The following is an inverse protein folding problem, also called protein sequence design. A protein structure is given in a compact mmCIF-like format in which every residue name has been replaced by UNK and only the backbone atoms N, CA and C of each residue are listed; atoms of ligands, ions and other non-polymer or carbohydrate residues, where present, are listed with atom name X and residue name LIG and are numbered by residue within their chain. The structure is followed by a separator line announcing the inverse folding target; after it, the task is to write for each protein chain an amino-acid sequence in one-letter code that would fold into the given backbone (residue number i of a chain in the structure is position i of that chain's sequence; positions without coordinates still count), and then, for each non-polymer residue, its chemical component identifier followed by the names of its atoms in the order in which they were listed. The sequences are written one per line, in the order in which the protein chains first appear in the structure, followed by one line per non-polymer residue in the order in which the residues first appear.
data_IF_828887039204
#
_entry.id   IF_828887039204
#
_cell.length_a   1.000
_cell.length_b   1.000
_cell.length_c   1.000
_cell.angle_alpha   90.00
_cell.angle_beta   90.00
_cell.angle_gamma   90.00
#
_symmetry.space_group_name_H-M   'P 1'
#
loop_
_entity.id
_entity.type
_entity.pdbx_description
1 polymer ?
#
# COMPACT_ATOMS: atom_id res chain seq x y z
N UNK A 1 11.48 8.61 8.45
CA UNK A 1 10.36 7.33 8.21
C UNK A 1 10.75 5.80 8.24
N UNK A 2 10.22 5.23 8.80
CA UNK A 2 11.13 3.97 8.98
C UNK A 2 10.95 3.38 7.27
N UNK A 3 10.10 3.72 6.71
CA UNK A 3 10.38 2.81 5.10
C UNK A 3 11.39 3.46 4.35
N UNK A 4 12.00 4.69 4.41
CA UNK A 4 13.13 5.21 4.03
C UNK A 4 14.20 4.13 4.50
N UNK A 5 13.99 3.92 5.68
CA UNK A 5 15.03 2.93 6.20
C UNK A 5 15.50 1.31 5.13
N UNK A 6 14.64 1.44 4.54
CA UNK A 6 13.80 -0.09 4.42
C UNK A 6 14.04 0.01 2.44
N UNK A 7 14.64 1.60 2.09
CA UNK A 7 15.42 2.08 0.77
C UNK A 7 13.76 2.47 -0.08
N UNK A 8 12.65 2.69 0.42
CA UNK A 8 11.52 3.59 -0.16
C UNK A 8 11.87 4.65 -0.34
N UNK A 9 11.83 4.80 -1.29
CA UNK A 9 11.11 6.44 -1.58
C UNK A 9 9.77 6.93 -1.35
N UNK A 10 9.50 7.93 -0.35
CA UNK A 10 7.75 7.74 -0.25
C UNK A 10 8.29 9.60 0.37
N UNK A 11 6.66 10.15 -0.72
CA UNK A 11 6.33 11.52 -0.16
C UNK A 11 4.73 11.80 0.53
N UNK A 12 4.97 12.17 1.40
CA UNK A 12 3.51 12.62 2.20
C UNK A 12 2.74 13.63 1.61
N UNK A 13 1.47 13.43 1.60
CA UNK A 13 0.38 14.51 1.34
C UNK A 13 0.92 15.59 1.82
N UNK A 14 1.22 16.12 2.78
CA UNK A 14 1.99 17.21 3.16
C UNK A 14 3.53 17.75 2.39
N UNK A 15 4.09 17.12 2.38
CA UNK A 15 5.33 17.58 1.93
C UNK A 15 4.94 17.72 0.09
N UNK A 16 3.91 16.56 -0.24
CA UNK A 16 3.63 17.18 -1.57
C UNK A 16 2.73 18.53 -1.88
N UNK A 17 2.40 18.97 -0.80
CA UNK A 17 1.32 20.11 -0.89
C UNK A 17 -0.25 19.77 -0.61
N UNK A 18 -0.34 18.41 -0.67
CA UNK A 18 -1.57 17.80 -0.96
C UNK A 18 -2.32 17.67 0.27
N UNK A 19 -2.26 18.04 1.42
CA UNK A 19 -3.13 18.28 2.54
C UNK A 19 -4.09 18.78 2.59
N UNK A 20 -5.09 18.40 2.47
CA UNK A 20 -6.37 18.98 2.22
C UNK A 20 -7.26 19.09 0.60
N UNK A 21 -6.27 18.12 -0.02
CA UNK A 21 -7.00 17.92 -0.93
C UNK A 21 -7.72 17.23 -1.32
N UNK A 22 -8.87 16.96 -2.01
CA UNK A 22 -9.48 15.59 -2.19
C UNK A 22 -8.95 14.47 -3.00
N UNK A 23 -9.71 12.88 -2.15
CA UNK A 23 -8.42 11.84 -2.60
C UNK A 23 -8.53 11.79 -4.27
N UNK A 24 -9.40 11.97 -4.96
CA UNK A 24 -9.41 12.11 -6.63
C UNK A 24 -7.89 13.14 -7.57
N UNK A 25 -7.86 13.96 -6.23
CA UNK A 25 -6.63 15.17 -6.66
C UNK A 25 -5.67 14.28 -6.10
N UNK A 26 -5.52 13.77 -5.17
CA UNK A 26 -4.38 13.14 -4.47
C UNK A 26 -4.16 11.66 -5.83
N UNK A 27 -4.88 11.16 -5.69
CA UNK A 27 -4.94 9.99 -7.14
C UNK A 27 -4.63 10.58 -8.26
N UNK A 28 -4.88 11.72 -8.94
CA UNK A 28 -4.12 12.43 -10.08
C UNK A 28 -2.55 13.25 -10.06
N UNK A 29 -2.45 13.55 -8.87
CA UNK A 29 -1.35 13.75 -8.85
C UNK A 29 -0.01 12.55 -8.13
N UNK A 30 -0.79 11.52 -7.70
CA UNK A 30 0.67 10.28 -7.69
C UNK A 30 0.43 9.67 -9.19
N UNK A 31 -0.41 9.57 -9.90
CA UNK A 31 -0.62 9.32 -11.33
C UNK A 31 0.49 10.24 -12.01
N UNK A 32 0.47 11.09 -11.81
CA UNK A 32 1.16 12.38 -13.10
C UNK A 32 2.73 12.05 -12.66
N UNK A 33 3.08 11.48 -11.75
CA UNK A 33 4.39 11.22 -10.66
C UNK A 33 4.37 9.55 -10.61
N UNK A 34 4.29 8.93 -11.51
CA UNK A 34 4.38 7.08 -11.49
C UNK A 34 4.35 6.92 -10.06
N UNK A 35 3.62 7.34 -8.77
CA UNK A 35 3.62 7.12 -7.45
C UNK A 35 2.54 6.30 -7.13
N UNK A 36 3.01 5.37 -6.25
CA UNK A 36 1.72 4.14 -5.93
C UNK A 36 1.15 5.12 -4.41
N UNK A 37 -0.20 5.04 -4.30
CA UNK A 37 -1.06 5.59 -3.09
C UNK A 37 -1.12 4.88 -2.30
N UNK A 38 -0.29 5.23 -0.64
CA UNK A 38 -0.60 4.36 0.32
C UNK A 38 -1.72 4.79 1.18
N UNK A 39 -3.01 4.46 1.33
CA UNK A 39 -3.73 4.94 2.34
C UNK A 39 -5.02 4.01 2.99
N UNK A 40 -5.51 4.48 4.26
CA UNK A 40 -6.35 3.75 4.89
C UNK A 40 -7.90 4.26 4.61
N UNK A 41 -7.78 4.86 3.89
CA UNK A 41 -9.20 5.20 3.16
C UNK A 41 -10.23 4.62 1.59
N UNK A 42 -10.37 3.31 2.46
CA UNK A 42 -10.79 1.92 1.69
C UNK A 42 -11.55 2.87 0.60
N UNK A 43 -12.34 2.80 1.21
CA UNK A 43 -14.18 3.44 0.59
C UNK A 43 -13.82 3.87 -0.75
N UNK A 44 -13.08 5.18 -0.16
CA UNK A 44 -13.32 6.30 -1.27
C UNK A 44 -12.19 6.05 -2.28
N UNK A 45 -10.75 5.10 -2.00
CA UNK A 45 -9.67 4.61 -3.31
C UNK A 45 -10.53 3.91 -3.93
N UNK A 46 -11.27 2.60 -3.42
CA UNK A 46 -11.86 2.27 -4.51
C UNK A 46 -13.19 2.54 -5.28
N UNK A 47 -14.05 3.32 -4.68
CA UNK A 47 -14.58 4.48 -5.63
C UNK A 47 -13.50 4.85 -6.91
N UNK A 48 -12.64 5.90 -6.69
CA UNK A 48 -11.73 6.48 -7.43
C UNK A 48 -11.15 5.38 -8.23
N UNK A 49 -10.89 4.03 -7.90
CA UNK A 49 -10.37 3.08 -8.90
C UNK A 49 -11.08 2.87 -9.70
N UNK A 50 -12.61 2.43 -9.24
CA UNK A 50 -13.85 1.82 -10.15
C UNK A 50 -14.01 3.34 -10.86
N UNK A 51 -13.70 4.30 -10.71
CA UNK A 51 -13.93 5.72 -11.80
C UNK A 51 -13.23 5.58 -12.77
N UNK A 52 -11.79 5.09 -12.70
CA UNK A 52 -10.72 5.41 -13.59
C UNK A 52 -10.43 3.78 -14.39
N UNK A 53 -11.16 3.21 -13.83
CA UNK A 53 -11.44 1.81 -14.87
C UNK A 53 -12.27 1.94 -15.74
N UNK A 54 -13.15 2.68 -15.26
CA UNK A 54 -14.93 3.21 -16.03
C UNK A 54 -14.23 3.68 -17.26
N UNK A 55 -13.26 4.44 -16.71
CA UNK A 55 -13.17 5.77 -17.84
C UNK A 55 -12.12 5.35 -18.90
N UNK A 56 -11.59 4.21 -18.59
CA UNK A 56 -10.13 3.63 -19.68
C UNK A 56 -8.78 4.40 -18.83
N UNK A 57 -9.12 4.71 -17.98
CA UNK A 57 -7.76 5.58 -17.42
C UNK A 57 -6.83 5.01 -16.62
N UNK A 58 -5.32 5.08 -16.41
CA UNK A 58 -4.49 4.29 -15.89
C UNK A 58 -4.78 5.14 -14.31
N UNK A 59 -3.70 4.47 -13.29
CA UNK A 59 -3.19 5.33 -12.02
C UNK A 59 -1.62 4.44 -11.32
N UNK A 60 -0.68 4.74 -11.13
CA UNK A 60 0.25 4.14 -10.64
C UNK A 60 0.27 3.34 -9.86
N UNK A 61 -1.07 3.08 -8.99
CA UNK A 61 -1.11 1.84 -8.34
C UNK A 61 -1.86 2.43 -7.10
N UNK A 62 -2.73 1.42 -6.31
CA UNK A 62 -3.50 1.89 -5.53
C UNK A 62 -3.54 0.65 -3.99
N UNK A 63 -2.82 1.27 -2.97
CA UNK A 63 -2.80 0.05 -2.01
C UNK A 63 -2.84 0.26 -0.41
N UNK A 64 -4.08 -0.14 -0.02
CA UNK A 64 -4.83 0.05 1.04
C UNK A 64 -4.59 -1.02 2.37
N UNK A 65 -4.13 -0.22 3.39
CA UNK A 65 -3.89 -0.71 4.33
C UNK A 65 -4.96 -0.79 5.95
N UNK A 66 -5.57 -1.50 6.33
CA UNK A 66 -6.51 -0.93 8.02
C UNK A 66 -5.58 -0.09 9.08
N UNK A 67 -6.31 0.71 9.10
CA UNK A 67 -5.70 1.04 10.67
C UNK A 67 -5.28 0.29 11.60
N UNK A 68 -4.16 0.81 12.08
CA UNK A 68 -3.64 -0.30 13.87
C UNK A 68 -2.60 1.02 13.94
N UNK A 69 -2.13 -0.26 15.25
CA UNK A 69 -0.65 1.02 15.42
C UNK A 69 0.76 0.62 14.70
N UNK A 70 1.25 2.23 14.57
CA UNK A 70 2.43 2.42 14.28
C UNK A 70 3.16 1.43 13.32
N UNK A 71 3.60 0.72 14.29
CA UNK A 71 4.88 -0.17 14.02
C UNK A 71 4.28 -1.73 13.31
N UNK A 72 2.97 -1.96 13.65
CA UNK A 72 2.51 -2.94 12.41
C UNK A 72 2.32 -2.65 11.50
N UNK A 73 1.51 -0.96 10.75
CA UNK A 73 1.29 -0.39 10.04
C UNK A 73 2.61 0.11 9.30
N UNK A 74 3.74 0.32 9.91
CA UNK A 74 4.35 0.58 8.83
C UNK A 74 5.92 -1.18 8.37
N UNK A 75 5.20 -2.11 9.07
CA UNK A 75 5.75 -3.06 8.65
C UNK A 75 4.79 -3.37 7.65
N UNK A 76 3.74 -3.75 7.73
CA UNK A 76 2.12 -3.93 6.82
C UNK A 76 2.71 -3.48 5.34
N UNK A 77 3.31 -2.09 5.32
CA UNK A 77 3.24 -0.94 4.67
C UNK A 77 4.78 -2.04 3.52
N UNK A 78 5.98 -1.89 4.18
CA UNK A 78 6.70 -2.48 3.99
C UNK A 78 6.65 -3.72 3.11
N UNK A 79 6.35 -4.74 4.01
CA UNK A 79 5.71 -5.93 2.85
C UNK A 79 5.18 -5.86 1.59
N UNK A 80 3.93 -4.74 1.77
CA UNK A 80 2.83 -4.67 0.52
C UNK A 80 3.59 -4.20 -0.29
N UNK A 81 5.15 -3.28 -0.29
CA UNK A 81 5.65 -2.79 -1.42
C UNK A 81 6.71 -3.70 -1.43
N UNK A 82 6.95 -4.68 -1.34
CA UNK A 82 8.13 -5.41 -1.62
C UNK A 82 7.37 -6.10 -2.24
N UNK A 83 5.63 -7.13 -2.18
CA UNK A 83 5.08 -7.68 -2.28
C UNK A 83 4.46 -6.58 -4.21
N UNK A 84 4.28 -5.92 -4.09
CA UNK A 84 4.31 -5.16 -5.05
C UNK A 84 4.97 -4.88 -6.34
N UNK A 85 6.73 -4.92 -5.59
CA UNK A 85 7.63 -5.46 -6.64
C UNK A 85 7.46 -6.54 -7.37
N UNK A 86 7.43 -7.45 -6.70
CA UNK A 86 7.34 -8.51 -7.30
C UNK A 86 6.42 -9.02 -8.65
N UNK A 87 5.18 -7.98 -8.60
CA UNK A 87 3.94 -8.20 -9.61
C UNK A 87 4.23 -7.99 -10.96
N UNK A 88 4.39 -8.59 -11.99
CA UNK A 88 4.28 -7.70 -13.71
C UNK A 88 3.68 -6.92 -13.70
N UNK A 89 2.49 -6.40 -13.46
CA UNK A 89 1.91 -5.55 -13.49
C UNK A 89 1.12 -4.84 -12.28
N UNK A 90 1.32 -3.75 -11.48
CA UNK A 90 0.95 -3.19 -10.35
C UNK A 90 0.41 -2.04 -10.84
N UNK A 91 0.23 -1.37 -11.63
CA UNK A 91 -0.23 -0.21 -12.05
C UNK A 91 -1.48 -0.58 -12.63
N UNK A 92 -2.12 0.43 -12.21
CA UNK A 92 -3.48 0.50 -12.04
C UNK A 92 -4.26 -0.67 -11.62
N UNK A 93 -3.63 -1.00 -10.45
CA UNK A 93 -4.49 -2.01 -9.60
C UNK A 93 -4.78 -1.73 -8.58
N UNK A 94 -5.58 -2.00 -7.56
CA UNK A 94 -6.07 -1.80 -6.06
C UNK A 94 -6.15 -2.48 -5.23
N UNK A 95 -4.67 -3.11 -4.86
CA UNK A 95 -4.22 -3.96 -3.28
C UNK A 95 -4.74 -3.73 -2.15
N UNK A 96 -5.04 -4.67 -1.87
CA UNK A 96 -5.69 -4.69 0.18
C UNK A 96 -4.65 -5.59 0.88
N UNK A 97 -4.76 -5.37 2.15
CA UNK A 97 -3.86 -5.66 3.28
C UNK A 97 -4.11 -7.53 3.39
N UNK A 98 -5.58 -7.36 3.29
CA UNK A 98 -6.16 -8.98 3.03
C UNK A 98 -5.73 -9.89 2.19
N UNK A 99 -5.34 -9.34 0.79
CA UNK A 99 -4.33 -10.37 -0.42
C UNK A 99 -3.54 -10.53 -0.01
N UNK A 100 -2.42 -9.41 0.32
CA UNK A 100 -1.43 -10.33 0.89
C UNK A 100 -1.31 -11.33 2.12
N UNK A 101 -2.65 -10.65 3.00
CA UNK A 101 -2.13 -11.11 4.44
C UNK A 101 -2.76 -12.70 4.43
N UNK A 102 -3.62 -13.15 3.24
CA UNK A 102 -4.06 -14.30 2.81
C UNK A 102 -2.76 -15.21 2.39
N UNK A 103 -2.13 -14.83 1.03
CA UNK A 103 -0.69 -15.05 0.80
C UNK A 103 0.10 -15.73 2.03
N UNK A 104 0.14 -14.62 2.73
CA UNK A 104 1.28 -15.42 4.28
C UNK A 104 0.53 -16.42 5.04
N UNK A 105 -1.07 -16.37 5.06
CA UNK A 105 -1.75 -17.38 5.66
C UNK A 105 -1.12 -18.49 5.27
N UNK A 106 -1.16 -18.65 3.73
CA UNK A 106 -0.76 -19.73 2.78
C UNK A 106 -0.06 -20.31 2.52
N UNK A 107 1.10 -19.81 3.38
CA UNK A 107 2.81 -20.09 3.47
C UNK A 107 3.41 -18.96 2.76
N UNK A 108 3.27 -18.00 1.58
CA UNK A 108 4.51 -17.04 0.65
C UNK A 108 4.85 -16.25 1.92
N UNK A 109 6.52 -16.26 1.71
CA UNK A 109 7.48 -15.75 2.35
C UNK A 109 7.97 -14.51 1.44
N UNK A 110 8.20 -13.87 2.21
CA UNK A 110 8.97 -12.45 1.66
C UNK A 110 10.31 -11.94 2.13
N UNK A 111 11.42 -12.03 1.12
CA UNK A 111 13.11 -11.94 1.33
C UNK A 111 12.69 -10.97 2.42
N UNK A 112 13.88 -10.83 3.18
CA UNK A 112 14.09 -10.06 4.69
C UNK A 112 12.99 -9.94 5.23
N UNK A 113 12.23 -10.54 5.59
CA UNK A 113 11.17 -10.83 6.33
C UNK A 113 11.83 -11.90 7.13
N UNK A 114 11.60 -11.75 8.88
CA UNK A 114 11.39 -12.93 9.95
C UNK A 114 10.14 -13.67 10.27
N UNK A 115 9.93 -14.93 10.39
CA UNK A 115 8.74 -15.21 10.81
C UNK A 115 7.84 -14.73 12.02
N UNK A 116 8.55 -14.33 13.03
CA UNK A 116 8.11 -13.03 14.21
C UNK A 116 7.70 -11.72 13.88
N UNK A 117 8.18 -11.44 12.22
CA UNK A 117 7.50 -10.54 11.80
C UNK A 117 6.38 -10.49 11.23
N UNK A 118 5.98 -12.06 10.43
CA UNK A 118 5.27 -12.20 9.78
C UNK A 118 3.97 -12.21 10.86
N UNK A 119 4.68 -13.38 11.99
CA UNK A 119 3.37 -13.44 13.38
C UNK A 119 2.82 -12.07 13.38
N UNK A 120 3.70 -11.04 13.49
CA UNK A 120 3.36 -9.61 14.12
C UNK A 120 2.23 -9.02 13.35
N UNK A 121 2.50 -9.22 11.81
CA UNK A 121 1.46 -8.27 11.04
C UNK A 121 0.34 -8.60 10.65
N UNK A 122 -0.03 -10.86 10.86
CA UNK A 122 -1.31 -11.23 11.36
C UNK A 122 -1.84 -11.14 12.55
N UNK A 123 -0.93 -10.46 12.98
CA UNK A 123 -1.88 -10.23 14.71
C UNK A 123 -2.02 -11.97 15.37
N UNK A 124 -0.58 -12.43 15.07
CA UNK A 124 -0.72 -13.40 16.06
C UNK A 124 0.51 -13.18 17.24
N UNK A 125 0.66 -13.84 18.38
CA UNK A 125 1.30 -13.50 19.16
C UNK A 125 2.68 -14.22 18.55
N UNK A 126 3.99 -13.86 18.92
CA UNK A 126 5.55 -14.87 18.96
C UNK A 126 5.53 -15.71 19.50
N UNK A 127 6.22 -17.13 18.96
CA UNK A 127 5.63 -18.44 19.97
C UNK A 127 6.79 -18.07 21.02
#
# INVERSE_FOLDING_TARGET
MRLEARGFQVRTTRAAGMLGAEDGEQLAYATRYDLLILSHNKRHFQNWHRTYQAQGREHGGIVLLPRTILEVLELRAAMMFDWVGTLPLYRSQCLLWNDLQQKLILGLRLEGYSEAEIATVLGRSPP
#
